data_IF_912089160033
#
_entry.id   IF_912089160033
#
_cell.length_a   1.000
_cell.length_b   1.000
_cell.length_c   1.000
_cell.angle_alpha   90.00
_cell.angle_beta   90.00
_cell.angle_gamma   90.00
#
_symmetry.space_group_name_H-M   'P 1'
#
loop_
_entity.id
_entity.type
_entity.pdbx_description
1 polymer ?
#
# COMPACT_ATOMS: atom_id res chain seq x y z
N UNK A 1 16.66 -6.89 1.07
CA UNK A 1 15.55 -6.09 1.95
C UNK A 1 15.07 -5.93 3.52
N UNK A 2 14.85 -4.58 3.68
CA UNK A 2 14.43 -4.53 5.06
C UNK A 2 13.15 -4.95 5.67
N UNK A 3 13.67 -5.76 6.65
CA UNK A 3 12.40 -6.64 6.92
C UNK A 3 11.51 -5.46 7.55
N UNK A 4 11.49 -4.57 8.31
CA UNK A 4 10.61 -3.46 8.34
C UNK A 4 9.99 -2.96 7.86
N UNK A 5 10.25 -3.20 6.58
CA UNK A 5 9.56 -2.23 5.31
C UNK A 5 8.81 -3.57 4.61
N UNK A 6 8.72 -4.82 5.20
CA UNK A 6 7.72 -6.08 4.86
C UNK A 6 6.39 -5.39 5.83
N UNK A 7 5.29 -5.13 5.28
CA UNK A 7 4.40 -4.38 5.69
C UNK A 7 3.30 -4.26 5.19
N UNK A 8 2.13 -4.65 5.61
CA UNK A 8 0.63 -4.36 5.09
C UNK A 8 -0.46 -3.52 5.35
N UNK A 9 -1.28 -3.13 5.45
CA UNK A 9 -2.33 -2.16 5.77
C UNK A 9 -4.04 -2.98 5.12
N UNK A 10 -5.16 -2.94 5.56
CA UNK A 10 -6.06 -3.36 5.10
C UNK A 10 -7.24 -2.93 5.99
N UNK A 11 -8.20 -2.47 5.15
CA UNK A 11 -9.40 -2.29 5.73
C UNK A 11 -10.39 -3.61 6.58
N UNK A 12 -10.83 -2.93 7.77
CA UNK A 12 -11.75 -3.94 8.81
C UNK A 12 -12.77 -4.22 8.31
N UNK A 13 -13.00 -5.07 8.31
CA UNK A 13 -15.02 -5.63 8.14
C UNK A 13 -15.52 -5.08 9.18
N UNK A 14 -16.89 -4.34 8.13
CA UNK A 14 -17.46 -3.70 9.70
C UNK A 14 -17.69 -2.28 9.80
N UNK A 15 -16.33 -1.57 10.03
CA UNK A 15 -16.44 -0.17 10.07
C UNK A 15 -15.47 0.51 9.11
N UNK A 16 -14.31 -0.21 8.48
CA UNK A 16 -14.00 0.03 7.09
C UNK A 16 -12.57 0.74 7.66
N UNK A 17 -11.89 0.72 8.95
CA UNK A 17 -10.65 1.59 8.96
C UNK A 17 -9.60 0.76 8.81
N UNK A 18 -8.96 1.48 8.48
CA UNK A 18 -7.46 0.99 8.23
C UNK A 18 -6.56 0.60 8.96
N UNK A 19 -6.36 -0.89 9.53
CA UNK A 19 -5.68 -1.62 10.21
C UNK A 19 -3.99 -1.66 9.30
N UNK A 20 -3.14 -1.66 10.08
CA UNK A 20 -1.57 -1.90 9.81
C UNK A 20 -1.38 -3.03 10.94
N UNK A 21 -0.05 -3.81 10.14
CA UNK A 21 0.79 -5.25 10.54
C UNK A 21 0.69 -6.27 9.73
N UNK A 22 1.18 -7.26 10.12
CA UNK A 22 1.19 -8.20 9.34
C UNK A 22 -0.09 -9.11 8.94
N UNK A 23 0.28 -9.62 7.96
CA UNK A 23 -0.86 -10.28 6.55
C UNK A 23 -0.88 -11.74 7.76
N UNK A 24 -1.70 -12.39 7.76
CA UNK A 24 -2.04 -13.57 8.68
C UNK A 24 -2.98 -14.42 7.51
N UNK A 25 -2.66 -15.55 6.59
CA UNK A 25 -4.39 -16.39 6.51
C UNK A 25 -4.34 -17.56 7.11
N UNK A 26 -5.74 -17.22 7.58
CA UNK A 26 -6.42 -18.42 8.17
C UNK A 26 -6.87 -19.12 7.25
N UNK A 27 -7.71 -20.52 8.02
CA UNK A 27 -8.28 -21.76 6.96
C UNK A 27 -9.56 -20.87 6.52
N UNK A 28 -10.20 -21.39 5.61
CA UNK A 28 -11.49 -21.13 4.49
C UNK A 28 -11.34 -19.62 3.82
N UNK A 29 -10.39 -19.36 3.58
CA UNK A 29 -10.44 -17.61 2.99
C UNK A 29 -10.30 -16.52 4.07
N UNK A 30 -10.55 -16.90 5.28
CA UNK A 30 -10.42 -15.82 5.95
C UNK A 30 -8.94 -14.91 5.88
N UNK A 31 -8.86 -13.82 6.18
CA UNK A 31 -7.56 -12.96 6.20
C UNK A 31 -7.68 -12.29 7.48
N UNK A 32 -6.21 -12.16 8.21
CA UNK A 32 -6.66 -10.57 9.29
C UNK A 32 -5.10 -10.79 8.85
N UNK A 33 -5.00 -9.10 9.78
CA UNK A 33 -4.01 -8.13 10.08
C UNK A 33 -3.22 -8.57 11.66
N UNK A 34 -1.99 -8.93 11.77
CA UNK A 34 -1.77 -9.41 12.71
C UNK A 34 -1.06 -7.39 13.70
N UNK A 35 -1.77 -7.39 14.94
CA UNK A 35 -1.13 -6.52 15.86
C UNK A 35 -0.24 -6.76 16.53
N UNK A 36 0.70 -6.76 16.92
CA UNK A 36 1.66 -7.43 18.03
C UNK A 36 1.71 -6.27 19.18
N UNK A 37 1.14 -6.24 20.19
CA UNK A 37 1.82 -5.37 21.23
C UNK A 37 2.38 -5.73 22.21
N UNK A 38 3.22 -5.57 23.42
CA UNK A 38 4.22 -6.24 24.29
C UNK A 38 3.09 -6.79 25.07
N UNK A 39 2.03 -7.61 24.73
CA UNK A 39 1.53 -8.31 25.83
C UNK A 39 0.88 -9.34 25.11
N UNK A 40 0.20 -9.03 24.27
CA UNK A 40 -0.70 -10.28 22.98
C UNK A 40 -0.58 -9.56 21.67
N UNK A 41 -0.58 -10.42 20.86
CA UNK A 41 -0.90 -10.49 19.17
C UNK A 41 -2.93 -10.35 19.11
N UNK A 42 -2.82 -9.29 18.07
CA UNK A 42 -4.13 -9.03 18.41
C UNK A 42 -4.43 -9.41 16.43
N UNK A 43 -5.26 -10.12 16.44
CA UNK A 43 -5.95 -10.90 14.92
C UNK A 43 -7.25 -9.79 14.61
N UNK A 44 -7.37 -9.02 13.67
CA UNK A 44 -7.85 -8.56 13.11
C UNK A 44 -8.29 -9.15 11.73
N UNK A 45 -9.59 -9.31 11.72
CA UNK A 45 -10.53 -9.57 10.57
C UNK A 45 -10.63 -8.58 9.39
N UNK A 46 -10.27 -8.65 8.37
CA UNK A 46 -10.27 -7.31 7.31
C UNK A 46 -10.51 -7.83 6.63
N UNK A 47 -11.42 -7.07 5.24
CA UNK A 47 -11.66 -7.16 3.54
C UNK A 47 -10.33 -7.59 2.61
N UNK A 48 -10.16 -9.13 2.56
CA UNK A 48 -8.99 -9.09 1.62
C UNK A 48 -8.94 -8.23 0.21
N UNK A 49 -9.84 -7.97 0.01
CA UNK A 49 -9.55 -7.05 -1.45
C UNK A 49 -9.30 -5.59 -1.38
N UNK A 50 -8.89 -5.16 0.08
CA UNK A 50 -8.76 -4.30 0.33
C UNK A 50 -6.69 -3.88 1.04
N UNK A 51 -6.36 -5.35 1.06
CA UNK A 51 -5.26 -5.72 1.25
C UNK A 51 -4.03 -4.83 0.29
N UNK A 52 -3.19 -4.08 1.05
CA UNK A 52 -2.16 -3.16 0.60
C UNK A 52 -1.12 -3.03 0.98
N UNK A 53 0.09 -3.64 0.22
CA UNK A 53 1.34 -3.96 0.83
C UNK A 53 2.31 -2.41 0.55
N UNK A 54 3.00 -2.39 1.83
CA UNK A 54 4.13 -0.90 1.85
C UNK A 54 5.12 -1.11 0.68
N UNK A 55 5.23 -0.28 -0.15
CA UNK A 55 6.41 -0.24 -1.32
C UNK A 55 7.87 -0.41 -0.88
N UNK A 56 7.63 0.30 0.46
CA UNK A 56 9.51 -0.13 1.00
C UNK A 56 9.47 1.94 0.73
N UNK A 57 8.97 2.47 -0.01
CA UNK A 57 9.39 4.29 -0.41
C UNK A 57 8.77 4.95 0.46
N UNK A 58 8.98 6.71 0.48
CA UNK A 58 8.26 7.20 1.38
C UNK A 58 8.52 8.49 0.21
N UNK A 59 7.26 9.57 0.14
CA UNK A 59 7.40 10.50 -0.92
C UNK A 59 7.86 11.49 -0.36
N UNK A 60 7.62 12.72 -1.50
CA UNK A 60 8.40 14.08 -0.67
C UNK A 60 8.33 14.73 0.36
N UNK A 61 7.45 14.37 0.77
CA UNK A 61 6.78 14.89 2.53
C UNK A 61 7.28 13.84 3.45
N UNK A 62 7.54 12.61 3.00
CA UNK A 62 7.41 11.56 4.01
C UNK A 62 6.65 11.14 4.08
N UNK A 63 5.82 10.91 3.46
CA UNK A 63 4.64 9.88 3.56
C UNK A 63 4.73 8.91 2.83
N UNK A 64 4.54 7.30 3.58
CA UNK A 64 4.60 6.10 2.88
C UNK A 64 4.07 5.66 2.06
N UNK A 65 4.65 5.21 0.79
CA UNK A 65 3.94 4.92 -0.73
C UNK A 65 3.52 3.71 -0.18
N UNK A 66 2.22 2.92 -0.31
CA UNK A 66 1.38 1.90 -0.68
C UNK A 66 0.90 1.42 -1.74
N UNK A 67 0.48 0.40 -2.08
CA UNK A 67 -0.26 -0.39 -3.15
C UNK A 67 -1.25 -0.03 -3.11
N UNK A 68 -2.02 0.95 -4.23
CA UNK A 68 -3.51 1.26 -4.20
C UNK A 68 -3.67 2.88 -3.93
N UNK A 69 -2.27 3.46 -3.56
CA UNK A 69 -1.96 4.69 -3.50
C UNK A 69 -2.10 5.51 -4.67
N UNK A 70 -2.64 6.96 -4.63
CA UNK A 70 -2.36 7.52 -5.83
C UNK A 70 -1.59 8.85 -5.22
N UNK A 71 -1.00 8.77 -6.30
CA UNK A 71 0.18 9.63 -6.48
C UNK A 71 0.15 10.88 -7.44
N UNK A 72 0.67 12.02 -7.32
CA UNK A 72 1.35 12.96 -8.41
C UNK A 72 2.47 12.96 -8.59
N UNK A 73 3.47 12.85 -9.90
CA UNK A 73 4.18 12.82 -10.01
C UNK A 73 4.76 14.12 -10.72
N UNK A 74 6.00 14.88 -10.58
CA UNK A 74 6.06 15.73 -11.28
C UNK A 74 7.63 15.59 -11.54
N UNK A 75 8.24 15.82 -12.97
CA UNK A 75 9.51 16.15 -13.11
C UNK A 75 9.85 17.60 -13.96
N UNK A 76 11.01 17.47 -14.45
CA UNK A 76 10.96 18.19 -15.91
C UNK A 76 10.41 18.70 -16.70
N UNK A 77 9.25 17.38 -17.26
CA UNK A 77 8.56 16.70 -18.60
C UNK A 77 7.49 17.24 -18.00
N UNK A 78 6.76 17.84 -17.14
CA UNK A 78 5.48 17.65 -16.42
C UNK A 78 4.82 17.12 -15.41
N UNK A 79 3.48 17.50 -15.12
CA UNK A 79 3.01 16.43 -14.20
C UNK A 79 2.09 15.51 -14.77
N UNK A 80 1.95 14.16 -13.76
CA UNK A 80 1.62 13.04 -14.01
C UNK A 80 0.99 12.66 -13.18
N UNK A 81 -0.13 11.97 -12.71
CA UNK A 81 -1.04 11.13 -11.77
C UNK A 81 -1.38 9.75 -12.23
N UNK A 82 -1.24 8.66 -11.05
CA UNK A 82 -1.21 7.53 -11.47
C UNK A 82 -1.56 6.99 -10.27
N UNK A 83 -2.10 5.80 -9.96
CA UNK A 83 -2.06 4.40 -9.28
C UNK A 83 -0.76 3.66 -9.10
N UNK A 84 -0.28 3.64 -7.76
CA UNK A 84 0.60 2.81 -7.07
C UNK A 84 0.22 1.25 -7.18
N UNK A 85 0.55 0.00 -8.06
CA UNK A 85 -0.03 -0.86 -8.23
C UNK A 85 0.67 -2.38 -7.98
N UNK A 86 0.08 -3.28 -7.95
CA UNK A 86 1.73 -4.49 -8.36
C UNK A 86 0.84 -5.14 -9.94
N UNK A 87 2.09 -4.94 -10.40
CA UNK A 87 1.69 -6.02 -11.51
C UNK A 87 2.34 -7.43 -12.16
N UNK A 88 2.03 -8.44 -11.94
CA UNK A 88 1.85 -9.33 -12.16
C UNK A 88 3.06 -10.10 -13.19
N UNK A 89 2.51 -9.66 -14.84
CA UNK A 89 3.23 -9.58 -15.68
C UNK A 89 5.00 -9.54 -15.62
N UNK A 90 5.26 -8.31 -14.41
CA UNK A 90 6.48 -7.21 -14.37
C UNK A 90 7.21 -8.30 -13.36
N UNK A 91 6.25 -8.43 -12.45
CA UNK A 91 6.55 -8.76 -10.50
C UNK A 91 7.10 -7.68 -10.13
N UNK A 92 6.28 -6.43 -10.42
CA UNK A 92 6.96 -5.54 -9.19
C UNK A 92 6.02 -4.14 -9.53
N UNK A 93 5.82 -3.20 -8.25
CA UNK A 93 5.30 -2.55 -8.00
C UNK A 93 4.94 -1.37 -9.42
N UNK A 94 4.50 -0.72 -10.07
CA UNK A 94 4.56 0.34 -10.98
C UNK A 94 3.99 1.22 -10.89
N UNK A 95 3.71 2.52 -11.05
CA UNK A 95 3.33 3.99 -11.67
C UNK A 95 2.08 3.49 -12.40
N UNK A 96 0.80 3.73 -12.30
CA UNK A 96 0.23 3.57 -13.48
C UNK A 96 0.31 2.29 -13.88
N UNK A 97 0.38 2.55 -15.55
CA UNK A 97 -0.15 1.01 -16.57
C UNK A 97 1.52 1.06 -17.01
N UNK A 98 1.78 -0.17 -16.26
CA UNK A 98 3.57 -0.87 -16.99
C UNK A 98 4.33 -0.08 -16.49
N UNK A 99 4.28 1.23 -15.74
CA UNK A 99 5.48 2.11 -16.07
C UNK A 99 6.50 1.63 -14.60
N UNK A 100 7.68 1.24 -14.87
CA UNK A 100 8.08 0.19 -13.35
C UNK A 100 8.40 1.64 -12.57
N UNK A 101 7.72 1.23 -11.01
CA UNK A 101 7.96 2.59 -9.64
C UNK A 101 9.43 2.74 -9.51
N UNK A 102 10.50 1.97 -9.82
CA UNK A 102 11.80 1.89 -9.69
C UNK A 102 12.77 3.19 -10.79
N UNK A 103 11.63 3.24 -11.35
CA UNK A 103 12.31 4.41 -12.55
C UNK A 103 11.50 5.72 -12.27
N UNK A 104 10.69 5.57 -11.03
CA UNK A 104 10.56 6.96 -10.88
C UNK A 104 10.73 7.63 -8.96
N UNK A 105 11.67 8.73 -9.27
CA UNK A 105 11.87 8.80 -7.77
C UNK A 105 10.79 9.05 -7.03
N UNK A 106 10.98 8.52 -6.17
CA UNK A 106 9.67 8.83 -5.18
C UNK A 106 9.86 9.99 -4.03
N UNK A 107 11.12 10.87 -4.61
CA UNK A 107 11.18 12.38 -4.04
C UNK A 107 10.51 13.30 -4.99
N UNK A 108 10.10 13.02 -5.97
CA UNK A 108 9.18 13.74 -7.05
C UNK A 108 8.34 13.08 -6.92
N UNK A 109 7.20 12.36 -5.93
CA UNK A 109 5.75 11.81 -5.92
C UNK A 109 5.02 12.80 -4.36
N UNK A 110 3.69 13.06 -4.79
CA UNK A 110 3.22 13.24 -3.55
C UNK A 110 1.69 11.67 -3.54
N UNK A 111 1.75 11.38 -2.34
CA UNK A 111 0.40 10.56 -2.40
C UNK A 111 -0.61 11.77 -1.96
N UNK A 112 -2.38 11.66 -2.91
CA UNK A 112 -2.66 12.24 -2.73
C UNK A 112 -4.17 11.93 -2.85
N UNK A 113 -4.21 10.11 -2.61
CA UNK A 113 -5.31 9.77 -1.80
C UNK A 113 -4.71 8.21 -1.92
N UNK A 114 -5.93 7.28 -1.79
CA UNK A 114 -6.06 6.41 -1.92
C UNK A 114 -6.83 5.37 -2.28
N UNK A 115 -6.72 4.24 -3.60
CA UNK A 115 -8.21 3.99 -4.27
C UNK A 115 -9.26 3.43 -3.27
N UNK A 116 -8.62 2.74 -2.32
CA UNK A 116 -10.03 2.09 -1.32
C UNK A 116 -10.98 2.94 -0.31
N UNK A 117 -9.76 4.28 -0.55
CA UNK A 117 -11.10 4.88 0.63
C UNK A 117 -12.03 5.63 -0.18
N UNK A 118 -12.22 5.45 -1.35
CA UNK A 118 -13.67 5.07 -2.59
C UNK A 118 -14.54 6.68 -2.85
N UNK A 119 -13.68 7.82 -2.15
CA UNK A 119 -14.52 9.11 -2.80
C UNK A 119 -13.17 9.65 -3.33
N UNK A 120 -13.71 10.05 -4.53
CA UNK A 120 -12.92 11.05 -5.10
C UNK A 120 -13.42 12.10 -5.15
#
# INVERSE_FOLDING_TARGET
>A
MEIGNIKFKAKRIGNEEWVFGDLYHEPHGVVSIVQHTEDTDRFVTIDPSTVCQFTGLKDCEGNEIWEGDIVKYKDTHGERKGVINWNEELTAFCFGYYLLLCHYPSENMVVVGNTFDGKI
#
